data_IF_321358329528
#
_entry.id   IF_321358329528
#
_cell.length_a   1.000
_cell.length_b   1.000
_cell.length_c   1.000
_cell.angle_alpha   90.00
_cell.angle_beta   90.00
_cell.angle_gamma   90.00
#
_symmetry.space_group_name_H-M   'P 1'
#
loop_
_entity.id
_entity.type
_entity.pdbx_description
1 polymer ?
#
# COMPACT_ATOMS: atom_id res chain seq x y z
N UNK A 1 -17.64 -7.67 10.60
CA UNK A 1 -16.68 -7.44 9.45
C UNK A 1 -15.89 -6.50 10.64
N UNK A 2 -14.85 -6.81 10.41
CA UNK A 2 -13.55 -6.14 11.34
C UNK A 2 -13.65 -4.48 10.71
N UNK A 3 -13.21 -3.87 11.92
CA UNK A 3 -12.69 -2.08 11.07
C UNK A 3 -12.22 -1.61 10.10
N UNK A 4 -11.56 -2.73 10.14
CA UNK A 4 -10.44 -3.29 9.02
C UNK A 4 -10.58 -3.33 7.64
N UNK A 5 -11.83 -4.13 7.37
CA UNK A 5 -12.56 -4.35 6.08
C UNK A 5 -13.54 -3.15 6.05
N UNK A 6 -13.97 -2.52 7.12
CA UNK A 6 -15.09 -1.60 6.27
C UNK A 6 -14.03 -0.44 5.87
N UNK A 7 -12.92 -0.05 6.30
CA UNK A 7 -11.80 0.52 5.94
C UNK A 7 -11.30 0.16 4.23
N UNK A 8 -10.66 -1.59 4.25
CA UNK A 8 -10.46 -1.74 3.29
C UNK A 8 -11.41 -1.45 1.78
N UNK A 9 -12.80 -1.80 1.87
CA UNK A 9 -14.02 -1.84 1.42
C UNK A 9 -14.23 -0.01 0.93
N UNK A 10 -14.57 0.93 1.66
CA UNK A 10 -14.34 2.32 1.38
C UNK A 10 -12.92 2.28 0.76
N UNK A 11 -11.77 1.96 1.31
CA UNK A 11 -10.69 2.35 0.26
C UNK A 11 -10.47 1.99 -1.42
N UNK A 12 -11.55 0.49 -1.58
CA UNK A 12 -11.57 0.41 -3.33
C UNK A 12 -12.75 1.44 -3.69
N UNK A 13 -13.21 2.11 -3.41
CA UNK A 13 -13.97 3.18 -3.82
C UNK A 13 -13.69 4.24 -4.50
N UNK A 14 -12.04 4.40 -4.20
CA UNK A 14 -11.15 5.77 -4.27
C UNK A 14 -9.82 5.00 -4.85
N UNK A 15 -9.06 4.20 -4.26
CA UNK A 15 -8.07 3.65 -5.01
C UNK A 15 -8.26 2.95 -6.24
N UNK A 16 -7.09 2.81 -7.01
CA UNK A 16 -7.04 1.42 -8.19
C UNK A 16 -7.32 0.46 -7.32
N UNK A 17 -8.00 -0.55 -7.82
CA UNK A 17 -8.09 -2.25 -7.72
C UNK A 17 -6.94 -2.73 -6.99
N UNK A 18 -5.68 -2.62 -8.27
CA UNK A 18 -4.28 -2.99 -8.28
C UNK A 18 -2.96 -2.50 -6.57
N UNK A 19 -3.64 -0.83 -6.21
CA UNK A 19 -3.24 -1.15 -5.24
C UNK A 19 -4.01 -1.63 -3.58
N UNK A 20 -5.25 -2.13 -3.86
CA UNK A 20 -6.02 -2.78 -2.44
C UNK A 20 -5.35 -4.21 -2.57
N UNK A 21 -5.29 -5.23 -3.90
CA UNK A 21 -4.95 -6.23 -3.84
C UNK A 21 -3.76 -6.33 -3.91
N UNK A 22 -2.37 -5.57 -3.75
CA UNK A 22 -1.37 -5.91 -3.96
C UNK A 22 -0.34 -5.12 -2.44
N UNK A 23 -0.92 -4.01 -1.96
CA UNK A 23 -1.00 -3.46 -0.74
C UNK A 23 -1.71 -2.68 0.27
N UNK A 24 -1.22 -3.29 1.69
CA UNK A 24 -1.77 -2.72 2.84
C UNK A 24 -1.55 -1.57 3.38
N UNK A 25 -2.73 -0.76 3.69
CA UNK A 25 -2.81 0.70 4.04
C UNK A 25 -2.19 0.57 5.72
N UNK A 26 -1.26 0.95 5.63
CA UNK A 26 -0.11 0.50 7.40
C UNK A 26 -0.46 2.59 7.82
N UNK A 27 -1.00 3.10 7.08
CA UNK A 27 -1.22 4.80 8.27
C UNK A 27 -1.98 5.07 7.25
N UNK A 28 -2.50 6.21 7.74
CA UNK A 28 -3.23 7.51 7.05
C UNK A 28 -2.79 8.79 7.89
N UNK A 29 -2.32 9.71 7.39
CA UNK A 29 -2.44 11.12 8.02
C UNK A 29 -2.55 12.21 6.68
N UNK A 30 -3.22 13.53 7.68
CA UNK A 30 -3.60 14.54 6.71
C UNK A 30 -2.54 16.01 7.73
N UNK A 31 -1.67 16.23 6.31
CA UNK A 31 -0.94 17.28 6.78
C UNK A 31 -0.95 18.31 5.49
N UNK A 32 -1.36 19.47 6.57
CA UNK A 32 -1.09 20.84 5.67
C UNK A 32 -2.24 20.50 4.54
N UNK A 33 -3.37 20.25 4.66
CA UNK A 33 -4.66 20.28 3.53
C UNK A 33 -3.97 18.59 2.50
N UNK A 34 -2.89 18.24 2.50
CA UNK A 34 -2.66 16.98 2.03
C UNK A 34 -2.46 15.65 2.95
N UNK A 35 -3.30 14.66 1.74
CA UNK A 35 -3.77 13.15 2.10
C UNK A 35 -2.31 12.17 2.20
N UNK A 36 -1.93 11.90 2.98
CA UNK A 36 -0.44 11.01 2.69
C UNK A 36 -0.99 9.71 3.59
N UNK A 37 -1.00 8.27 2.59
CA UNK A 37 -1.13 7.35 2.39
C UNK A 37 -0.35 6.10 2.56
N UNK A 38 0.07 5.47 3.75
CA UNK A 38 1.44 5.00 3.15
C UNK A 38 0.82 3.31 3.04
N UNK A 39 1.54 2.62 2.00
CA UNK A 39 1.45 1.64 1.55
C UNK A 39 2.39 0.46 1.89
N UNK A 40 2.39 -0.11 2.52
CA UNK A 40 3.47 -1.53 2.28
C UNK A 40 3.07 -2.74 1.58
N UNK A 41 3.59 -3.44 0.82
CA UNK A 41 3.75 -4.32 -0.40
C UNK A 41 3.14 -5.87 0.88
N UNK A 42 2.65 -6.13 -0.14
CA UNK A 42 1.96 -7.82 1.05
C UNK A 42 2.90 -8.82 1.15
N UNK A 43 3.18 -9.68 1.50
CA UNK A 43 3.97 -10.47 1.05
C UNK A 43 3.58 -11.67 0.72
N UNK A 44 2.68 -11.58 -0.66
CA UNK A 44 2.67 -12.74 -1.48
C UNK A 44 3.74 -12.69 -2.55
N UNK A 45 4.11 -14.04 -2.49
CA UNK A 45 5.04 -14.46 -3.13
C UNK A 45 4.65 -14.10 -4.87
N UNK A 46 5.84 -14.04 -5.47
CA UNK A 46 5.41 -13.88 -6.87
C UNK A 46 5.25 -15.51 -7.18
N UNK A 47 4.64 -15.47 -8.45
CA UNK A 47 4.56 -17.13 -9.22
C UNK A 47 5.93 -17.71 -9.33
N UNK A 48 6.03 -18.87 -8.86
CA UNK A 48 7.11 -19.86 -9.24
C UNK A 48 8.09 -19.82 -8.26
N UNK A 49 8.05 -19.19 -6.79
CA UNK A 49 8.79 -18.92 -5.87
C UNK A 49 8.12 -19.60 -4.88
N UNK A 50 8.88 -20.47 -3.75
CA UNK A 50 8.29 -20.59 -2.80
C UNK A 50 8.75 -20.07 -0.89
N UNK A 51 8.14 -20.07 -0.49
CA UNK A 51 8.86 -19.81 1.19
C UNK A 51 10.03 -20.46 1.48
N UNK A 52 10.95 -21.42 0.55
CA UNK A 52 11.98 -21.96 1.04
C UNK A 52 13.69 -21.80 0.19
N UNK A 53 12.45 -20.81 -1.29
CA UNK A 53 13.32 -20.59 -2.02
C UNK A 53 13.59 -18.73 -1.65
N UNK A 54 13.08 -18.09 -0.76
CA UNK A 54 13.32 -16.86 -0.63
C UNK A 54 12.47 -16.00 0.87
N UNK A 55 13.17 -14.93 1.20
CA UNK A 55 12.22 -14.73 2.98
C UNK A 55 12.31 -13.23 2.61
N UNK A 56 11.56 -12.99 3.00
CA UNK A 56 11.09 -11.37 2.91
C UNK A 56 12.20 -10.86 3.86
N UNK A 57 12.89 -9.80 3.32
CA UNK A 57 14.34 -9.16 3.86
C UNK A 57 13.82 -7.36 4.07
N UNK A 58 12.73 -7.48 4.70
CA UNK A 58 12.07 -5.62 4.64
C UNK A 58 11.72 -5.27 3.33
N UNK A 59 11.93 -3.67 3.42
CA UNK A 59 11.33 -3.10 2.45
C UNK A 59 12.54 -2.16 1.59
N UNK A 60 12.27 -1.84 0.40
CA UNK A 60 12.58 -0.50 -0.08
C UNK A 60 12.69 1.01 0.75
N UNK A 61 12.96 1.87 0.64
CA UNK A 61 13.36 3.12 0.85
C UNK A 61 11.84 3.07 0.31
N UNK A 62 10.93 4.14 0.73
CA UNK A 62 9.50 4.88 0.35
C UNK A 62 9.85 5.45 -0.64
N UNK A 63 9.03 4.88 -1.86
CA UNK A 63 8.52 6.05 -3.11
C UNK A 63 7.17 6.76 -3.00
N UNK A 64 7.60 7.63 -3.45
CA UNK A 64 6.35 8.80 -3.40
C UNK A 64 5.64 9.02 -5.25
N UNK A 65 4.30 8.66 -4.54
CA UNK A 65 3.34 8.94 -6.07
C UNK A 65 2.43 10.37 -5.52
N UNK A 66 2.41 10.71 -6.22
CA UNK A 66 1.42 11.93 -6.52
C UNK A 66 -0.02 11.68 -7.05
N UNK A 67 -0.91 12.24 -6.53
CA UNK A 67 -2.41 11.93 -7.27
C UNK A 67 -3.27 12.91 -7.22
N UNK A 68 -4.20 13.14 -7.90
CA UNK A 68 -5.35 14.29 -7.76
C UNK A 68 -6.86 13.84 -8.41
N UNK A 69 -7.65 13.47 -7.88
CA UNK A 69 -7.63 13.79 -6.23
C UNK A 69 -9.56 12.93 -5.47
N UNK A 70 -9.06 12.30 -4.67
CA UNK A 70 -10.03 11.96 -3.95
C UNK A 70 -11.03 12.90 -3.46
N UNK A 71 -12.02 13.87 -4.03
CA UNK A 71 -12.87 14.77 -3.92
C UNK A 71 -11.91 16.37 -3.46
N UNK A 72 -11.03 16.78 -4.76
CA UNK A 72 -10.62 17.62 -4.48
C UNK A 72 -9.11 17.88 -3.49
N UNK A 73 -9.21 16.53 -2.82
CA UNK A 73 -7.70 16.64 -2.04
C UNK A 73 -6.60 16.22 -2.34
N UNK A 74 -5.44 17.01 -2.42
CA UNK A 74 -3.99 16.57 -2.90
C UNK A 74 -3.53 15.75 -2.05
N UNK A 75 -3.43 13.92 -2.82
CA UNK A 75 -3.13 12.49 -2.22
C UNK A 75 -1.69 12.28 -2.32
N UNK A 76 -0.98 11.50 -1.22
CA UNK A 76 0.57 11.51 -1.64
C UNK A 76 -0.29 10.13 -1.16
N UNK A 77 0.65 8.98 -2.52
CA UNK A 77 0.90 7.63 -1.51
C UNK A 77 1.98 7.64 -1.36
N UNK A 78 2.94 7.13 -0.30
CA UNK A 78 3.88 6.49 0.05
C UNK A 78 3.93 5.16 0.24
N UNK A 79 4.32 4.37 -0.84
CA UNK A 79 4.80 3.00 -1.44
C UNK A 79 6.30 2.93 -1.08
N UNK A 80 6.00 1.45 -0.19
CA UNK A 80 7.28 0.40 0.13
C UNK A 80 7.41 -0.77 -0.30
N UNK A 81 8.19 -0.77 -1.23
CA UNK A 81 7.93 -2.49 -1.63
C UNK A 81 8.90 -3.16 -1.07
N UNK A 82 8.26 -4.78 -0.83
CA UNK A 82 9.06 -5.78 -0.33
C UNK A 82 10.22 -6.48 -0.91
N UNK A 83 11.42 -6.46 -0.38
CA UNK A 83 12.65 -6.80 -0.10
C UNK A 83 12.31 -8.84 -0.14
N UNK A 84 13.21 -9.40 -1.60
CA UNK A 84 13.06 -10.74 -0.87
C UNK A 84 14.44 -11.45 -1.31
N UNK A 85 15.11 -11.73 -0.49
CA UNK A 85 16.11 -12.74 -0.62
C UNK A 85 16.45 -13.96 -0.51
N UNK A 86 17.05 -14.31 -1.85
CA UNK A 86 17.14 -15.83 -1.76
C UNK A 86 17.96 -16.77 -0.81
#
# INVERSE_FOLDING_TARGET
MSSYEHLQTLAGFILPEEIIENFDIVGIEEKSGVLHIRLDEQAVLPVGYTTDTVSPNGFFPSSTVYDFPIRDRKVVLHVRRRRWVE
#
